data_IF_413800901133
#
_entry.id   IF_413800901133
#
_cell.length_a   1.000
_cell.length_b   1.000
_cell.length_c   1.000
_cell.angle_alpha   90.00
_cell.angle_beta   90.00
_cell.angle_gamma   90.00
#
_symmetry.space_group_name_H-M   'P 1'
#
loop_
_entity.id
_entity.type
_entity.pdbx_description
1 polymer ?
#
# COMPACT_ATOMS: atom_id res chain seq x y z
N UNK A 1 47.07 -20.11 2.33
CA UNK A 1 47.04 -18.50 2.36
C UNK A 1 45.99 -18.19 1.25
N UNK A 2 46.43 -18.44 -0.12
CA UNK A 2 45.84 -17.72 -1.44
C UNK A 2 44.39 -19.24 -1.68
N UNK A 3 44.44 -19.90 -1.76
CA UNK A 3 43.19 -20.91 -1.44
C UNK A 3 42.10 -20.36 -0.43
N UNK A 4 42.55 -20.33 0.61
CA UNK A 4 41.76 -19.69 1.76
C UNK A 4 41.28 -18.59 1.53
N UNK A 5 41.88 -17.60 0.76
CA UNK A 5 41.25 -16.43 0.20
C UNK A 5 39.73 -16.26 -0.79
N UNK A 6 40.49 -17.47 -1.45
CA UNK A 6 39.80 -17.58 -2.77
C UNK A 6 38.24 -17.80 -2.05
N UNK A 7 38.12 -19.22 -1.15
CA UNK A 7 37.37 -19.71 -0.74
C UNK A 7 36.20 -18.61 -0.02
N UNK A 8 36.71 -17.99 0.50
CA UNK A 8 36.02 -16.79 1.45
C UNK A 8 35.94 -15.65 0.31
N UNK A 9 36.17 -15.44 -0.88
CA UNK A 9 35.58 -14.41 -1.52
C UNK A 9 34.57 -14.98 -2.50
N UNK A 10 34.48 -16.23 -2.47
CA UNK A 10 33.52 -17.47 -3.31
C UNK A 10 32.29 -17.51 -2.54
N UNK A 11 32.51 -17.40 -0.77
CA UNK A 11 31.84 -17.27 -0.08
C UNK A 11 30.89 -16.21 0.45
N UNK A 12 31.41 -14.55 0.06
CA UNK A 12 30.96 -13.70 0.00
C UNK A 12 30.44 -13.41 -1.00
N UNK A 13 30.90 -13.78 -2.85
CA UNK A 13 29.76 -13.51 -3.59
C UNK A 13 28.54 -14.47 -3.83
N UNK A 14 28.57 -15.38 -2.63
CA UNK A 14 27.40 -16.47 -2.66
C UNK A 14 25.98 -15.75 -1.25
N UNK A 15 26.44 -15.02 -0.95
CA UNK A 15 25.73 -14.11 0.18
C UNK A 15 24.36 -14.03 -0.63
N UNK A 16 22.90 -14.51 -0.09
CA UNK A 16 22.12 -13.85 -0.56
C UNK A 16 21.97 -11.74 0.00
N UNK A 17 22.04 -11.42 -0.83
CA UNK A 17 21.67 -9.76 -1.11
C UNK A 17 19.85 -9.66 -0.53
N UNK A 18 19.93 -9.75 0.52
CA UNK A 18 18.65 -9.08 1.16
C UNK A 18 18.08 -8.06 0.52
N UNK A 19 16.91 -8.27 -0.33
CA UNK A 19 16.23 -7.16 -1.29
C UNK A 19 15.90 -6.34 0.00
N UNK A 20 16.01 -5.41 -0.16
CA UNK A 20 15.69 -4.22 0.64
C UNK A 20 14.32 -4.18 0.47
N UNK A 21 13.35 -4.20 1.31
CA UNK A 21 12.00 -3.98 1.32
C UNK A 21 11.60 -2.86 0.26
N UNK A 22 10.54 -2.90 -0.43
CA UNK A 22 10.94 -1.92 -1.24
C UNK A 22 9.23 -0.86 -0.40
N UNK A 23 9.76 0.02 -0.03
CA UNK A 23 8.74 0.79 0.70
C UNK A 23 7.42 0.82 0.11
N UNK A 24 6.74 0.13 1.24
CA UNK A 24 5.11 0.39 0.58
C UNK A 24 4.27 2.33 -0.07
N UNK A 25 3.54 2.61 -0.80
CA UNK A 25 3.22 3.63 -1.43
C UNK A 25 2.60 4.00 -0.36
N UNK A 26 2.72 5.16 0.45
CA UNK A 26 1.84 5.80 1.31
C UNK A 26 0.72 6.40 0.86
N UNK A 27 -0.56 6.32 0.68
CA UNK A 27 -1.69 7.10 0.48
C UNK A 27 -3.01 7.34 1.96
N UNK A 28 -3.46 8.32 1.38
CA UNK A 28 -4.65 8.59 2.23
C UNK A 28 -5.87 8.75 0.97
N UNK A 29 -6.86 8.47 1.45
CA UNK A 29 -8.36 8.12 0.77
C UNK A 29 -8.99 9.27 0.88
N UNK A 30 -9.82 9.95 0.49
CA UNK A 30 -10.78 10.45 0.19
C UNK A 30 -12.04 10.52 -0.32
N UNK A 31 -13.36 10.15 0.11
CA UNK A 31 -14.28 9.75 -1.01
C UNK A 31 -15.51 10.35 0.14
N UNK A 32 -16.93 10.53 -0.84
CA UNK A 32 -18.11 11.17 -0.39
C UNK A 32 -19.31 9.78 -0.37
N UNK A 33 -18.46 8.51 0.13
CA UNK A 33 -18.93 7.17 0.66
C UNK A 33 -20.56 7.78 1.16
N UNK A 34 -21.04 6.93 0.06
CA UNK A 34 -22.72 6.49 0.53
C UNK A 34 -23.73 8.08 -0.68
N UNK A 35 -22.56 8.66 -0.77
CA UNK A 35 -22.74 9.82 -2.16
C UNK A 35 -23.75 8.74 -3.58
N UNK A 36 -22.59 7.78 -3.95
CA UNK A 36 -22.85 7.16 -5.26
C UNK A 36 -22.72 5.22 -4.65
N UNK A 37 -23.34 4.26 -5.41
CA UNK A 37 -22.84 3.00 -5.13
C UNK A 37 -21.41 2.50 -5.39
N UNK A 38 -20.48 3.62 -6.76
CA UNK A 38 -19.15 3.19 -7.04
C UNK A 38 -18.53 3.59 -5.88
N UNK A 39 -18.51 4.32 -4.68
CA UNK A 39 -17.54 4.52 -4.00
C UNK A 39 -17.49 3.60 -2.87
N UNK A 40 -18.64 3.14 -2.40
CA UNK A 40 -18.87 1.97 -2.23
C UNK A 40 -17.50 0.76 -2.70
N UNK A 41 -18.15 0.17 -3.50
CA UNK A 41 -17.12 -1.13 -4.36
C UNK A 41 -16.03 -0.60 -4.38
N UNK A 42 -15.46 0.94 -4.72
CA UNK A 42 -14.16 1.06 -5.04
C UNK A 42 -13.36 1.28 -3.92
N UNK A 43 -14.06 1.22 -2.27
CA UNK A 43 -13.64 1.14 -1.41
C UNK A 43 -13.62 -0.20 -0.72
N UNK A 44 -14.71 -1.43 -1.14
CA UNK A 44 -14.19 -2.83 -0.54
C UNK A 44 -13.15 -3.28 -1.54
N UNK A 45 -13.32 -2.82 -2.80
CA UNK A 45 -11.43 -3.11 -3.74
C UNK A 45 -10.72 -2.68 -3.18
N UNK A 46 -10.47 -1.34 -2.74
CA UNK A 46 -9.30 -0.61 -2.32
C UNK A 46 -8.63 -1.59 -0.98
N UNK A 47 -9.90 -1.71 0.35
CA UNK A 47 -9.63 -2.75 0.99
C UNK A 47 -8.90 -4.15 1.00
N UNK A 48 -9.39 -4.71 -0.06
CA UNK A 48 -8.83 -5.95 -0.37
C UNK A 48 -7.09 -5.94 -1.21
N UNK A 49 -6.63 -5.00 -1.33
CA UNK A 49 -5.42 -4.56 -1.51
C UNK A 49 -4.23 -3.97 -0.80
N UNK A 50 -5.18 -3.47 0.14
CA UNK A 50 -4.59 -2.70 1.32
C UNK A 50 -2.92 -3.07 2.01
N UNK A 51 -2.69 -4.53 1.59
CA UNK A 51 -1.90 -5.32 2.00
C UNK A 51 0.06 -4.21 1.21
N UNK A 52 -0.64 -3.97 -0.25
CA UNK A 52 0.33 -3.30 -1.06
C UNK A 52 0.87 -2.35 -0.51
N UNK A 53 -0.47 -0.97 0.50
CA UNK A 53 -0.16 0.25 1.02
C UNK A 53 0.31 0.23 2.36
N UNK A 54 0.70 1.59 2.35
CA UNK A 54 0.68 1.78 4.09
C UNK A 54 -0.28 3.19 3.64
N UNK A 55 -1.69 2.71 4.34
CA UNK A 55 -2.79 3.58 4.20
C UNK A 55 -2.43 4.43 5.60
N UNK A 56 -2.42 5.55 5.34
CA UNK A 56 -2.75 6.84 6.64
C UNK A 56 -3.75 7.11 6.96
N UNK A 57 -5.14 7.15 6.13
CA UNK A 57 -6.19 7.67 6.46
C UNK A 57 -7.50 7.40 5.14
N UNK A 58 -8.24 7.34 6.14
CA UNK A 58 -9.83 7.60 5.10
C UNK A 58 -10.82 8.63 5.54
N UNK A 59 -11.13 9.05 4.75
CA UNK A 59 -11.29 10.80 5.13
C UNK A 59 -13.01 10.69 4.13
N UNK A 60 -13.89 10.96 4.90
CA UNK A 60 -15.05 11.33 4.54
C UNK A 60 -15.16 12.61 3.69
N UNK A 61 -15.41 12.98 2.53
CA UNK A 61 -15.75 14.21 2.14
C UNK A 61 -16.95 14.53 1.23
N UNK A 62 -17.50 15.34 1.13
CA UNK A 62 -18.69 16.05 0.10
C UNK A 62 -18.29 16.39 -1.18
N UNK A 63 -18.76 15.50 -2.81
CA UNK A 63 -18.47 15.03 -3.41
C UNK A 63 -19.30 16.43 -4.57
N UNK A 64 -18.69 16.70 -5.74
CA UNK A 64 -19.53 17.38 -6.29
C UNK A 64 -21.06 16.71 -6.78
N UNK A 65 -22.17 17.57 -6.41
CA UNK A 65 -23.70 16.65 -6.40
C UNK A 65 -23.83 16.05 -5.69
N UNK A 66 -23.22 15.96 -4.48
CA UNK A 66 -23.98 14.72 -3.41
C UNK A 66 -23.24 15.79 -1.79
N UNK A 67 -23.67 17.29 -1.74
CA UNK A 67 -23.42 18.32 -0.97
C UNK A 67 -24.32 18.08 0.31
N UNK A 68 -25.31 16.70 0.67
CA UNK A 68 -25.69 16.61 1.51
C UNK A 68 -26.02 14.92 1.85
N UNK A 69 -25.04 14.00 1.23
CA UNK A 69 -25.36 12.93 1.52
C UNK A 69 -23.94 12.12 1.15
N UNK A 70 -23.77 11.67 2.78
CA UNK A 70 -22.55 11.26 2.93
C UNK A 70 -22.73 10.28 4.09
N UNK A 71 -22.13 8.99 4.05
CA UNK A 71 -22.60 7.94 4.63
C UNK A 71 -21.25 7.08 5.57
N UNK A 72 -20.98 8.00 6.16
CA UNK A 72 -19.03 7.52 7.18
C UNK A 72 -19.34 6.15 7.82
N UNK A 73 -20.52 5.97 8.17
CA UNK A 73 -20.83 4.35 8.87
C UNK A 73 -21.08 3.24 7.49
N UNK A 74 -21.24 3.35 6.26
CA UNK A 74 -21.32 2.76 5.52
C UNK A 74 -19.75 2.03 4.93
#
# INVERSE_FOLDING_TARGET
>A
MRRVILLIVTFLMLLPVCKAAVDKPRIVVMTDIGGDPDDRQSMVRFLLYTCDFDVEGLCTGFGHGHYKTTRPEL
#
